data_IF_558656743671
#
_entry.id   IF_558656743671
#
_cell.length_a   1.000
_cell.length_b   1.000
_cell.length_c   1.000
_cell.angle_alpha   90.00
_cell.angle_beta   90.00
_cell.angle_gamma   90.00
#
_symmetry.space_group_name_H-M   'P 1'
#
loop_
_entity.id
_entity.type
_entity.pdbx_description
1 polymer ?
#
# COMPACT_ATOMS: atom_id res chain seq x y z
N UNK A 1 -12.69 -10.84 -9.01
CA UNK A 1 -12.30 -11.15 -7.46
C UNK A 1 -11.63 -10.13 -7.01
N UNK A 2 -10.40 -9.80 -7.24
CA UNK A 2 -9.48 -8.51 -6.47
C UNK A 2 -10.44 -7.32 -6.64
N UNK A 3 -11.54 -7.05 -7.17
CA UNK A 3 -12.34 -5.93 -6.89
C UNK A 3 -13.52 -6.23 -5.93
N UNK A 4 -13.95 -7.35 -5.75
CA UNK A 4 -14.76 -7.35 -4.57
C UNK A 4 -14.36 -7.62 -3.22
N UNK A 5 -12.96 -8.06 -3.11
CA UNK A 5 -12.25 -7.99 -1.85
C UNK A 5 -11.98 -6.63 -1.64
N UNK A 6 -11.44 -5.84 -2.33
CA UNK A 6 -11.18 -4.28 -2.03
C UNK A 6 -12.50 -3.86 -1.29
N UNK A 7 -13.96 -3.71 -2.49
CA UNK A 7 -14.85 -3.37 -1.56
C UNK A 7 -15.17 -4.19 -0.40
N UNK A 8 -15.04 -5.27 0.02
CA UNK A 8 -15.51 -6.04 1.11
C UNK A 8 -13.90 -5.05 2.28
N UNK A 9 -13.31 -4.53 1.87
CA UNK A 9 -11.78 -4.19 2.83
C UNK A 9 -12.53 -2.49 3.11
N UNK A 10 -12.78 -2.20 1.86
CA UNK A 10 -13.76 -0.50 2.10
C UNK A 10 -14.60 -0.41 3.30
N UNK A 11 -15.46 -1.27 2.94
CA UNK A 11 -16.95 -1.70 3.60
C UNK A 11 -16.84 -1.93 5.10
N UNK A 12 -15.57 -2.65 5.58
CA UNK A 12 -15.15 -3.29 6.38
C UNK A 12 -14.94 -1.61 7.50
N UNK A 13 -14.13 -1.29 6.65
CA UNK A 13 -13.18 -0.15 7.51
C UNK A 13 -13.92 0.84 7.66
N UNK A 14 -15.02 1.56 6.85
CA UNK A 14 -16.36 2.33 6.44
C UNK A 14 -17.23 1.52 7.43
N UNK A 15 -17.83 0.73 7.94
CA UNK A 15 -18.17 0.71 9.07
C UNK A 15 -17.78 0.66 10.22
N UNK A 16 -16.65 -0.17 10.54
CA UNK A 16 -16.15 0.26 11.59
C UNK A 16 -15.93 1.86 11.87
N UNK A 17 -15.45 2.23 11.33
CA UNK A 17 -14.97 3.71 11.66
C UNK A 17 -16.48 4.39 11.38
N UNK A 18 -17.42 4.14 11.45
CA UNK A 18 -19.27 4.71 11.51
C UNK A 18 -20.00 3.69 12.31
N UNK A 19 -19.63 3.26 13.24
CA UNK A 19 -20.60 1.83 13.29
C UNK A 19 -21.32 2.53 14.84
N UNK A 20 -20.93 4.00 15.07
CA UNK A 20 -21.55 4.14 16.62
C UNK A 20 -22.10 5.78 15.73
N UNK A 21 -22.23 6.15 14.74
CA UNK A 21 -23.40 7.22 14.19
C UNK A 21 -24.07 5.93 13.52
N UNK A 22 -24.04 4.84 13.12
CA UNK A 22 -24.77 3.67 12.32
C UNK A 22 -25.69 3.07 13.32
N UNK A 23 -25.23 3.02 14.31
CA UNK A 23 -26.25 2.48 15.36
C UNK A 23 -27.28 4.07 15.88
N UNK A 24 -27.25 4.94 15.54
CA UNK A 24 -27.83 6.23 16.18
C UNK A 24 -28.78 6.14 14.80
N UNK A 25 -28.54 5.93 13.80
CA UNK A 25 -29.44 5.48 12.53
C UNK A 25 -30.02 4.34 12.58
N UNK A 26 -29.61 3.32 13.31
CA UNK A 26 -30.37 1.71 13.19
C UNK A 26 -29.68 1.20 14.21
N UNK A 27 -30.54 1.18 15.51
CA UNK A 27 -30.71 0.85 16.57
C UNK A 27 -29.91 -0.79 16.42
N UNK A 28 -28.98 -1.60 17.00
CA UNK A 28 -28.29 -3.05 17.04
C UNK A 28 -28.62 -3.40 18.53
N UNK A 29 -29.25 -5.15 18.58
CA UNK A 29 -29.09 -5.80 19.32
C UNK A 29 -27.75 -5.47 20.41
N UNK A 30 -27.58 -5.19 21.27
CA UNK A 30 -25.85 -4.91 22.01
C UNK A 30 -25.07 -5.94 22.21
N UNK A 31 -25.53 -7.13 21.92
CA UNK A 31 -25.20 -8.42 21.13
C UNK A 31 -24.21 -8.42 20.27
N UNK A 32 -24.86 -7.57 19.15
CA UNK A 32 -24.39 -7.85 17.64
C UNK A 32 -23.46 -6.65 17.70
N UNK A 33 -23.61 -5.48 18.55
CA UNK A 33 -22.48 -4.37 18.50
C UNK A 33 -20.95 -4.89 18.74
N UNK A 34 -21.01 -5.20 19.89
CA UNK A 34 -20.10 -6.07 20.38
C UNK A 34 -19.65 -7.33 19.92
N UNK A 35 -20.45 -7.93 18.64
CA UNK A 35 -19.89 -8.69 17.91
C UNK A 35 -19.12 -8.66 16.34
N UNK A 36 -19.62 -7.04 16.08
CA UNK A 36 -19.50 -6.41 14.83
C UNK A 36 -18.27 -5.92 15.02
N UNK A 37 -17.71 -4.89 16.12
CA UNK A 37 -17.18 -4.25 16.84
C UNK A 37 -15.99 -4.97 17.43
N UNK A 38 -15.99 -6.10 17.58
CA UNK A 38 -14.77 -7.23 18.06
C UNK A 38 -13.93 -7.65 16.75
N UNK A 39 -15.18 -8.24 15.65
CA UNK A 39 -15.03 -8.63 14.30
C UNK A 39 -14.64 -7.99 13.53
N UNK A 40 -14.55 -6.78 13.23
CA UNK A 40 -14.42 -5.22 12.56
C UNK A 40 -13.12 -4.97 12.74
N UNK A 41 -12.32 -4.79 14.25
CA UNK A 41 -11.43 -4.20 14.82
C UNK A 41 -10.48 -5.68 14.89
N UNK A 42 -11.08 -6.63 14.91
CA UNK A 42 -9.64 -7.65 14.20
C UNK A 42 -9.44 -7.78 13.24
N UNK A 43 -10.38 -7.43 11.91
CA UNK A 43 -9.96 -7.50 10.84
C UNK A 43 -9.56 -6.59 10.58
N UNK A 44 -9.20 -5.24 11.08
CA UNK A 44 -9.26 -3.96 11.00
C UNK A 44 -7.23 -4.19 11.28
N UNK A 45 -6.82 -4.76 12.68
CA UNK A 45 -5.86 -5.07 12.95
C UNK A 45 -4.90 -6.04 11.69
N UNK A 46 -5.40 -7.50 11.79
CA UNK A 46 -5.08 -7.95 10.53
C UNK A 46 -4.73 -7.53 9.21
N UNK A 47 -5.39 -6.55 8.50
CA UNK A 47 -5.61 -5.78 7.51
C UNK A 47 -4.22 -4.88 7.54
N UNK A 48 -4.17 -4.25 8.97
CA UNK A 48 -2.82 -3.15 9.12
C UNK A 48 -1.62 -4.60 8.22
N UNK A 49 -1.96 -5.84 8.98
CA UNK A 49 -0.04 -6.70 9.13
C UNK A 49 -0.01 -7.28 7.85
N UNK A 50 -1.39 -7.42 7.34
CA UNK A 50 -1.63 -8.75 5.96
C UNK A 50 -2.21 -7.90 5.03
N UNK A 51 -1.89 -6.68 4.55
CA UNK A 51 -2.99 -5.49 3.60
C UNK A 51 -3.49 -6.85 2.27
N UNK A 52 -1.85 -7.10 1.80
CA UNK A 52 -2.33 -8.36 0.45
C UNK A 52 -1.68 -9.19 0.21
N UNK A 53 -2.59 -10.51 -0.16
CA UNK A 53 -1.34 -11.40 -0.01
C UNK A 53 -0.50 -11.70 -1.66
N UNK A 54 0.49 -11.51 -1.52
CA UNK A 54 1.67 -11.55 -3.13
C UNK A 54 2.56 -12.75 -2.85
N UNK A 55 1.73 -14.00 -3.22
CA UNK A 55 2.24 -15.48 -3.09
C UNK A 55 3.49 -15.50 -4.00
N UNK A 56 5.06 -16.20 -3.28
CA UNK A 56 5.64 -15.90 -4.75
C UNK A 56 6.75 -14.43 -4.58
N UNK A 57 5.99 -13.57 -3.99
CA UNK A 57 6.83 -11.86 -4.30
C UNK A 57 7.47 -12.16 -2.89
N UNK A 58 9.07 -11.07 -3.26
CA UNK A 58 10.06 -10.93 -1.88
C UNK A 58 9.23 -10.27 -1.56
N UNK A 59 9.72 -9.83 0.40
CA UNK A 59 9.54 -9.32 1.30
C UNK A 59 9.31 -7.74 0.57
N UNK A 60 10.33 -7.54 0.07
CA UNK A 60 10.04 -4.96 -0.49
C UNK A 60 8.73 -5.73 -1.47
N UNK A 61 8.62 -6.26 -2.34
CA UNK A 61 7.33 -6.23 -3.43
C UNK A 61 5.81 -6.54 -2.94
N UNK A 62 6.12 -7.40 -1.42
CA UNK A 62 5.04 -7.83 -0.63
C UNK A 62 4.69 -6.55 0.05
N UNK A 63 5.63 -6.08 0.76
CA UNK A 63 5.22 -4.69 1.41
C UNK A 63 4.81 -3.56 0.51
N UNK A 64 5.56 -3.69 -0.74
CA UNK A 64 5.20 -2.42 -1.48
C UNK A 64 3.66 -2.20 -2.13
N UNK A 65 3.22 -3.49 -2.06
CA UNK A 65 1.77 -3.78 -2.46
C UNK A 65 0.70 -4.04 -1.85
N UNK A 66 1.30 -4.21 -0.57
CA UNK A 66 0.77 -4.27 0.88
C UNK A 66 0.11 -2.34 0.95
N UNK A 67 1.59 -1.62 0.48
CA UNK A 67 1.07 -0.41 1.04
C UNK A 67 0.54 0.20 0.14
N UNK A 68 0.46 -0.13 -1.24
CA UNK A 68 -0.65 0.78 -1.90
C UNK A 68 -2.12 -0.17 -1.84
N UNK A 69 -2.51 -1.13 -1.30
CA UNK A 69 -3.72 -1.65 -0.83
C UNK A 69 -4.21 -0.92 0.26
N UNK A 70 -3.66 -0.15 1.25
CA UNK A 70 -3.69 0.45 2.44
C UNK A 70 -3.83 1.69 1.80
N UNK A 71 -3.18 2.28 1.24
CA UNK A 71 -3.68 3.92 1.05
C UNK A 71 -4.80 3.93 -0.31
N UNK A 72 -4.74 2.53 -1.43
CA UNK A 72 -6.32 2.76 -1.82
C UNK A 72 -7.27 2.72 -1.07
N UNK A 73 -7.36 2.15 0.33
CA UNK A 73 -8.74 1.84 0.61
C UNK A 73 -9.01 2.97 1.65
N UNK A 74 -7.55 3.40 2.54
CA UNK A 74 -8.12 4.60 2.89
C UNK A 74 -8.64 5.93 1.97
N UNK A 75 -7.88 5.91 0.67
CA UNK A 75 -8.53 6.73 0.27
C UNK A 75 -10.20 6.75 -0.47
N UNK A 76 -10.30 5.50 -0.83
CA UNK A 76 -11.73 5.12 -1.30
C UNK A 76 -12.55 4.76 0.43
N UNK A 77 -12.36 5.16 0.91
CA UNK A 77 -13.12 4.91 2.71
C UNK A 77 -13.09 6.59 3.15
N UNK A 78 -12.35 7.39 2.68
CA UNK A 78 -12.38 9.44 2.69
C UNK A 78 -13.44 9.58 1.91
N UNK A 79 -13.82 9.10 0.56
CA UNK A 79 -14.69 9.02 -0.70
C UNK A 79 -16.15 8.89 -0.41
N UNK A 80 -15.94 7.42 0.17
CA UNK A 80 -17.12 6.97 0.67
C UNK A 80 -17.77 7.98 2.24
N UNK A 81 -17.00 8.33 2.86
CA UNK A 81 -17.30 9.36 4.02
C UNK A 81 -17.82 10.69 3.59
N UNK A 82 -17.07 11.05 3.09
CA UNK A 82 -17.19 12.29 2.16
C UNK A 82 -18.63 12.60 1.80
N UNK A 83 -19.27 11.01 0.67
CA UNK A 83 -20.58 10.99 -0.23
C UNK A 83 -21.86 10.92 1.11
N UNK A 84 -20.80 10.05 2.50
CA UNK A 84 -21.91 9.49 3.45
C UNK A 84 -22.73 10.95 4.06
N UNK A 85 -21.41 11.86 4.43
CA UNK A 85 -21.53 12.91 5.35
C UNK A 85 -22.65 14.33 4.02
N UNK A 86 -22.46 14.24 2.96
CA UNK A 86 -23.42 15.08 1.98
C UNK A 86 -24.64 14.72 2.17
N UNK A 87 -24.60 13.06 2.19
CA UNK A 87 -26.31 12.65 2.15
C UNK A 87 -27.06 12.80 3.77
N UNK A 88 -26.40 12.61 4.55
CA UNK A 88 -26.24 12.94 5.89
C UNK A 88 -26.99 14.09 6.00
N UNK A 89 -26.14 15.51 5.57
CA UNK A 89 -26.44 16.72 5.55
C UNK A 89 -27.91 17.46 4.70
N UNK A 90 -27.46 16.47 3.55
CA UNK A 90 -28.87 16.88 2.75
C UNK A 90 -30.01 16.75 3.27
N UNK A 91 -30.43 15.16 3.49
CA UNK A 91 -31.86 14.51 3.83
C UNK A 91 -32.36 14.72 5.46
N UNK A 92 -31.75 15.44 5.79
CA UNK A 92 -31.87 15.84 7.30
C UNK A 92 -32.10 14.71 8.42
N UNK A 93 -31.62 13.28 8.17
CA UNK A 93 -32.22 13.00 9.04
C UNK A 93 -31.83 12.53 10.35
N UNK A 94 -32.97 12.39 11.33
CA UNK A 94 -32.48 12.88 12.88
C UNK A 94 -31.21 11.65 13.14
N UNK A 95 -30.09 11.94 13.64
CA UNK A 95 -28.99 11.44 14.25
C UNK A 95 -29.41 10.98 15.92
N UNK A 96 -30.34 11.58 16.40
CA UNK A 96 -30.28 11.71 17.73
C UNK A 96 -31.92 11.45 18.25
N UNK A 97 -32.38 9.93 18.67
CA UNK A 97 -33.03 9.94 19.07
C UNK A 97 -33.70 10.96 20.18
N UNK A 98 -34.92 10.76 20.48
CA UNK A 98 -35.47 11.49 21.34
C UNK A 98 -35.59 10.55 22.45
N UNK A 99 -35.28 10.84 23.80
CA UNK A 99 -34.84 12.17 24.89
C UNK A 99 -33.75 12.86 24.47
N UNK A 100 -32.72 12.27 23.97
CA UNK A 100 -31.37 12.79 23.82
C UNK A 100 -31.53 13.93 22.48
N UNK A 101 -30.95 15.16 23.51
CA UNK A 101 -30.84 16.96 22.54
C UNK A 101 -29.97 16.91 22.37
N UNK A 102 -29.14 15.75 22.15
CA UNK A 102 -27.89 16.54 21.40
C UNK A 102 -27.80 16.70 19.81
N UNK A 103 -27.26 18.12 19.88
CA UNK A 103 -27.53 18.73 18.35
C UNK A 103 -26.39 17.47 17.72
N UNK A 104 -27.12 17.92 16.42
CA UNK A 104 -26.59 17.14 15.29
C UNK A 104 -25.12 16.75 14.70
N UNK A 105 -24.42 17.61 14.89
CA UNK A 105 -23.35 18.43 14.64
C UNK A 105 -22.19 17.80 15.75
N UNK A 106 -22.94 17.65 16.91
CA UNK A 106 -21.94 16.73 17.96
C UNK A 106 -21.79 15.32 17.95
N UNK A 107 -22.85 14.59 16.93
CA UNK A 107 -22.85 13.31 16.94
C UNK A 107 -21.63 13.15 15.23
N UNK A 108 -21.97 14.17 14.47
CA UNK A 108 -20.86 13.84 12.87
C UNK A 108 -19.19 14.22 13.40
N UNK A 109 -19.59 15.01 14.57
CA UNK A 109 -17.52 15.53 15.30
C UNK A 109 -17.07 14.63 15.61
N UNK A 110 -18.10 13.56 16.45
CA UNK A 110 -17.71 13.00 17.46
C UNK A 110 -17.28 11.58 16.71
N UNK A 111 -18.23 11.59 15.36
CA UNK A 111 -17.91 10.81 14.51
C UNK A 111 -16.37 10.72 13.78
N UNK A 112 -16.72 11.69 13.64
CA UNK A 112 -15.05 12.38 12.93
C UNK A 112 -14.00 12.33 13.70
N UNK A 113 -13.95 12.14 14.93
CA UNK A 113 -12.94 12.13 15.97
C UNK A 113 -12.15 10.79 16.20
N UNK A 114 -13.51 9.88 15.79
CA UNK A 114 -13.17 8.11 15.43
C UNK A 114 -12.61 7.72 14.19
N UNK A 115 -12.97 8.38 13.06
CA UNK A 115 -12.72 7.95 11.58
C UNK A 115 -11.48 8.66 11.15
N UNK A 116 -11.21 9.86 11.42
CA UNK A 116 -9.98 10.50 11.23
C UNK A 116 -8.53 9.81 12.16
N UNK A 117 -8.60 9.08 12.71
CA UNK A 117 -7.33 8.65 13.36
C UNK A 117 -7.30 6.93 12.98
N UNK A 118 -8.47 6.12 12.55
CA UNK A 118 -8.24 5.10 12.18
C UNK A 118 -8.29 4.95 10.76
N UNK A 119 -8.32 5.81 9.66
CA UNK A 119 -8.25 6.01 8.43
C UNK A 119 -6.59 6.50 8.55
N UNK A 120 -6.24 7.67 9.56
CA UNK A 120 -5.17 8.01 9.35
C UNK A 120 -4.22 6.98 9.81
N UNK A 121 -4.30 6.27 9.87
CA UNK A 121 -2.87 5.03 10.96
C UNK A 121 -3.20 4.10 9.82
N UNK A 122 -4.32 3.68 8.16
CA UNK A 122 -4.31 3.07 7.15
C UNK A 122 -3.46 3.80 6.64
N UNK A 123 -3.23 4.97 6.28
CA UNK A 123 -2.81 6.07 5.05
C UNK A 123 -1.15 6.04 5.63
N UNK A 124 -1.02 6.14 7.04
CA UNK A 124 0.34 6.64 7.86
C UNK A 124 1.22 5.08 7.03
N UNK A 125 0.62 3.72 7.92
CA UNK A 125 1.43 2.58 7.15
C UNK A 125 1.24 2.61 5.99
N UNK A 126 0.83 2.75 5.20
CA UNK A 126 0.39 2.52 3.58
C UNK A 126 1.44 3.34 2.84
N UNK A 127 1.47 4.49 3.28
CA UNK A 127 2.70 5.64 3.54
C UNK A 127 4.17 5.14 3.50
N UNK A 128 4.28 5.04 4.45
CA UNK A 128 5.76 3.98 5.09
C UNK A 128 5.89 2.81 4.35
N UNK A 129 5.39 2.16 4.21
CA UNK A 129 5.57 0.81 2.90
C UNK A 129 5.69 1.45 2.10
N UNK A 130 4.83 2.05 1.35
CA UNK A 130 5.22 2.33 -0.39
C UNK A 130 6.84 3.60 -0.22
N UNK A 131 6.95 4.46 0.56
CA UNK A 131 7.99 5.32 0.61
C UNK A 131 9.47 4.39 1.14
N UNK A 132 9.40 3.35 1.78
CA UNK A 132 11.06 2.54 2.14
C UNK A 132 10.72 1.62 0.98
N UNK A 133 9.81 1.03 0.09
CA UNK A 133 10.27 -0.27 -0.58
C UNK A 133 10.02 0.66 -2.18
N UNK A 134 9.53 1.32 -2.68
CA UNK A 134 9.26 2.13 -3.90
C UNK A 134 10.54 2.43 -4.56
N UNK A 135 11.38 2.50 -5.44
CA UNK A 135 12.14 2.51 -5.87
C UNK A 135 12.21 3.69 -7.11
N UNK A 136 10.83 3.12 -7.85
CA UNK A 136 10.91 4.41 -8.93
C UNK A 136 9.65 6.02 -8.51
N UNK A 137 9.63 5.74 -6.75
CA UNK A 137 9.21 6.84 -6.35
C UNK A 137 9.96 8.00 -5.97
N UNK A 138 9.87 9.24 -7.15
CA UNK A 138 11.07 10.34 -6.29
C UNK A 138 10.55 10.85 -4.72
N UNK A 139 11.65 11.05 -4.24
CA UNK A 139 11.49 11.92 -3.49
C UNK A 139 10.29 12.69 -3.18
N UNK A 140 10.51 14.38 -4.35
CA UNK A 140 9.26 14.78 -4.27
C UNK A 140 7.71 14.30 -4.21
N UNK A 141 7.74 13.26 -4.75
CA UNK A 141 6.23 12.49 -4.82
C UNK A 141 6.18 12.13 -3.07
N UNK A 142 7.15 11.77 -2.41
CA UNK A 142 6.82 11.17 -0.99
C UNK A 142 6.83 12.19 -0.26
N UNK A 143 7.44 13.46 -0.62
CA UNK A 143 7.24 15.07 0.62
C UNK A 143 6.04 15.16 0.22
N UNK A 144 5.45 15.36 -1.31
CA UNK A 144 4.41 15.90 -1.72
C UNK A 144 3.08 15.13 -0.86
N UNK A 145 3.36 14.28 -0.69
CA UNK A 145 2.22 12.64 0.02
C UNK A 145 2.53 12.93 1.10
N UNK A 146 3.12 13.45 2.13
CA UNK A 146 3.57 13.66 3.67
C UNK A 146 2.63 15.23 4.05
N UNK A 147 2.90 15.85 3.32
CA UNK A 147 1.87 17.46 3.86
C UNK A 147 1.22 18.03 2.91
N UNK A 148 0.80 17.28 1.81
CA UNK A 148 0.07 17.68 1.06
C UNK A 148 -1.46 17.04 0.95
N UNK A 149 -1.42 15.80 1.78
CA UNK A 149 -2.85 14.65 1.50
C UNK A 149 -3.67 15.27 1.92
N UNK A 150 -3.93 16.07 3.44
CA UNK A 150 -4.79 17.38 3.29
C UNK A 150 -5.62 17.86 2.42
N UNK A 151 -5.30 18.72 1.45
CA UNK A 151 -5.68 19.18 0.54
C UNK A 151 -5.98 18.65 -0.29
N UNK A 152 -7.64 18.76 -0.76
CA UNK A 152 -8.96 17.95 -1.11
C UNK A 152 -8.53 18.03 -2.77
N UNK A 153 -8.49 18.77 -3.45
CA UNK A 153 -8.41 18.36 -5.11
C UNK A 153 -7.01 17.83 -5.56
N UNK A 154 -6.33 18.40 -4.74
CA UNK A 154 -4.98 18.54 -5.13
C UNK A 154 -4.27 16.74 -4.40
N UNK A 155 -5.16 16.03 -3.39
CA UNK A 155 -4.54 14.82 -2.87
C UNK A 155 -5.39 13.93 -4.02
N UNK A 156 -6.53 13.95 -4.46
CA UNK A 156 -7.05 13.30 -5.72
C UNK A 156 -6.17 12.99 -6.62
N UNK A 157 -5.08 14.08 -7.25
CA UNK A 157 -4.20 13.95 -8.28
C UNK A 157 -2.44 12.80 -7.71
N UNK A 158 -2.33 13.71 -6.60
CA UNK A 158 -1.28 13.23 -5.97
C UNK A 158 -1.32 11.53 -5.46
N UNK A 159 -2.50 11.42 -4.88
CA UNK A 159 -2.65 9.64 -4.72
C UNK A 159 -2.87 9.07 -5.64
N UNK A 160 -3.34 9.49 -6.88
CA UNK A 160 -3.26 8.81 -8.31
C UNK A 160 -2.28 8.62 -8.64
N UNK A 161 -0.83 9.57 -8.89
CA UNK A 161 -0.32 9.42 -9.31
C UNK A 161 0.68 8.64 -8.64
N UNK A 162 0.68 8.70 -7.18
CA UNK A 162 1.71 7.65 -6.25
C UNK A 162 0.74 5.82 -6.71
N UNK A 163 0.10 5.79 -6.72
CA UNK A 163 -0.89 4.20 -6.66
C UNK A 163 -0.31 4.06 -8.42
N UNK A 164 -0.62 5.04 -9.52
CA UNK A 164 -0.03 4.33 -10.62
C UNK A 164 1.38 3.94 -10.39
N UNK A 165 2.18 4.81 -10.44
CA UNK A 165 4.21 4.59 -9.97
C UNK A 165 4.14 3.62 -9.41
N UNK A 166 3.61 3.38 -7.96
CA UNK A 166 3.71 1.94 -7.27
C UNK A 166 3.37 0.67 -7.88
N UNK A 167 1.96 0.79 -8.34
CA UNK A 167 1.25 -0.59 -9.40
C UNK A 167 2.48 -0.74 -10.43
N UNK A 168 2.80 0.35 -11.17
CA UNK A 168 3.54 -0.10 -12.35
C UNK A 168 4.86 -0.63 -12.09
N UNK A 169 5.29 -0.27 -10.62
CA UNK A 169 6.96 -0.89 -10.60
C UNK A 169 6.35 -2.20 -10.25
N UNK A 170 5.41 -2.52 -9.25
CA UNK A 170 5.18 -3.42 -8.89
C UNK A 170 4.90 -5.23 -10.15
N UNK A 171 4.56 -4.57 -11.14
CA UNK A 171 3.82 -5.28 -12.34
C UNK A 171 5.43 -5.66 -12.80
N UNK A 172 6.08 -4.54 -13.51
CA UNK A 172 7.18 -4.47 -13.91
C UNK A 172 7.98 -5.20 -13.45
N UNK A 173 8.58 -5.31 -12.05
CA UNK A 173 9.34 -6.34 -11.03
C UNK A 173 8.98 -7.36 -11.33
N UNK A 174 8.23 -7.75 -10.99
CA UNK A 174 6.88 -9.06 -11.14
C UNK A 174 7.29 -10.18 -12.04
N UNK A 175 7.34 -9.23 -13.27
CA UNK A 175 7.58 -9.56 -15.23
C UNK A 175 9.14 -10.13 -14.49
N UNK A 176 9.79 -9.07 -14.45
CA UNK A 176 11.36 -9.62 -14.45
C UNK A 176 11.47 -10.55 -14.01
N UNK A 177 11.13 -11.11 -12.73
CA UNK A 177 11.47 -11.86 -11.50
C UNK A 177 10.92 -13.15 -12.35
N UNK A 178 9.78 -13.43 -13.44
CA UNK A 178 9.44 -14.23 -14.08
C UNK A 178 10.08 -14.73 -15.18
N UNK A 179 10.65 -13.62 -16.03
CA UNK A 179 11.58 -14.09 -16.80
C UNK A 179 13.00 -14.37 -16.45
N UNK A 180 13.60 -13.79 -15.62
CA UNK A 180 14.91 -13.95 -14.80
C UNK A 180 14.43 -15.46 -14.32
N UNK A 181 13.45 -16.00 -13.66
CA UNK A 181 13.61 -17.49 -13.19
C UNK A 181 13.39 -18.57 -14.64
N UNK A 182 12.70 -18.09 -15.86
CA UNK A 182 12.64 -18.62 -17.08
C UNK A 182 13.85 -19.01 -17.61
N UNK A 183 15.23 -17.75 -17.28
CA UNK A 183 16.08 -17.82 -17.93
C UNK A 183 17.55 -18.37 -16.95
N UNK A 184 16.78 -18.91 -16.03
CA UNK A 184 17.46 -19.57 -15.13
C UNK A 184 17.97 -21.30 -15.62
N UNK A 185 16.88 -22.04 -16.14
CA UNK A 185 16.70 -23.37 -16.44
C UNK A 185 17.17 -23.52 -18.44
N UNK A 186 17.59 -21.96 -18.89
CA UNK A 186 17.75 -22.11 -20.30
C UNK A 186 18.96 -22.08 -20.84
N UNK A 187 20.21 -22.11 -19.84
CA UNK A 187 21.90 -22.13 -19.76
C UNK A 187 22.33 -21.21 -21.36
N UNK A 188 21.22 -19.69 -21.27
CA UNK A 188 21.37 -19.26 -22.34
C UNK A 188 22.76 -18.22 -22.16
N UNK A 189 23.27 -18.26 -21.45
CA UNK A 189 24.68 -17.42 -21.09
C UNK A 189 25.63 -18.46 -20.84
N UNK A 190 25.83 -19.82 -21.19
CA UNK A 190 26.63 -20.95 -21.15
C UNK A 190 27.44 -20.64 -22.42
N UNK A 191 28.52 -20.40 -22.57
CA UNK A 191 29.66 -19.86 -23.50
C UNK A 191 31.02 -20.74 -23.25
N UNK A 192 31.14 -21.36 -24.11
CA UNK A 192 32.33 -22.57 -24.40
C UNK A 192 33.52 -21.77 -23.53
N UNK A 193 34.14 -20.41 -23.82
CA UNK A 193 34.99 -20.01 -22.82
C UNK A 193 34.28 -19.08 -22.03
N UNK A 194 35.43 -19.08 -20.72
CA UNK A 194 34.71 -18.41 -19.81
C UNK A 194 35.23 -16.44 -19.90
N UNK A 195 33.93 -15.79 -19.16
CA UNK A 195 34.08 -14.31 -19.27
C UNK A 195 34.78 -14.07 -18.76
N UNK A 196 36.23 -12.75 -19.01
CA UNK A 196 36.48 -11.83 -17.88
C UNK A 196 35.79 -10.29 -17.84
N UNK A 197 35.48 -9.98 -16.89
CA UNK A 197 34.72 -8.62 -16.49
C UNK A 197 36.20 -7.65 -16.19
N UNK A 198 36.34 -6.90 -17.19
CA UNK A 198 37.73 -6.05 -16.77
C UNK A 198 37.00 -4.76 -16.03
N UNK A 199 37.77 -4.11 -15.17
CA UNK A 199 37.34 -3.28 -15.00
C UNK A 199 38.19 -1.62 -15.57
N UNK A 200 37.82 -0.69 -15.52
CA UNK A 200 39.12 0.58 -15.70
C UNK A 200 39.45 1.00 -14.87
N UNK A 201 40.77 1.89 -15.00
CA UNK A 201 41.67 2.21 -13.20
C UNK A 201 41.31 3.17 -12.19
N UNK A 202 40.27 3.54 -12.24
CA UNK A 202 39.48 4.72 -11.10
C UNK A 202 38.81 3.49 -10.44
N UNK A 203 38.16 2.60 -10.24
CA UNK A 203 37.57 2.24 -9.47
C UNK A 203 38.10 0.24 -8.74
N UNK A 204 39.25 0.60 -8.89
CA UNK A 204 40.37 -0.67 -9.01
C UNK A 204 39.87 -1.42 -7.79
N UNK A 205 40.20 -0.86 -6.41
CA UNK A 205 40.12 -0.96 -5.20
C UNK A 205 38.68 -0.91 -4.38
N UNK A 206 37.28 -0.27 -5.16
CA UNK A 206 36.49 0.10 -4.08
C UNK A 206 35.54 -1.18 -4.26
N UNK A 207 35.45 -1.89 -3.29
CA UNK A 207 34.74 -3.33 -3.76
C UNK A 207 33.08 -2.80 -2.84
N UNK A 208 33.36 -1.76 -2.37
CA UNK A 208 31.73 -1.46 -1.46
C UNK A 208 30.92 -0.75 -2.82
N UNK A 209 31.12 -0.42 -3.98
CA UNK A 209 30.70 -0.14 -5.14
C UNK A 209 30.98 -1.17 -5.81
N UNK A 210 30.10 -2.47 -5.92
CA UNK A 210 30.59 -3.31 -7.09
C UNK A 210 30.57 -2.59 -8.61
N UNK A 211 31.08 -2.39 -9.24
CA UNK A 211 31.22 -1.22 -10.97
C UNK A 211 30.45 -2.61 -11.52
N UNK A 212 30.41 -3.62 -11.85
CA UNK A 212 29.58 -4.45 -12.43
C UNK A 212 27.68 -4.20 -12.31
N UNK A 213 27.89 -3.81 -11.18
CA UNK A 213 26.52 -3.82 -10.03
C UNK A 213 26.00 -5.72 -9.87
N UNK A 214 24.81 -5.98 -10.42
CA UNK A 214 24.05 -7.02 -10.39
C UNK A 214 24.47 -7.85 -12.16
N UNK A 215 25.37 -7.25 -13.22
CA UNK A 215 25.68 -7.82 -14.10
C UNK A 215 25.99 -9.16 -13.93
N UNK A 216 27.25 -9.44 -13.53
CA UNK A 216 27.58 -10.72 -12.68
C UNK A 216 27.01 -11.84 -11.84
N UNK A 217 26.00 -11.24 -11.51
CA UNK A 217 25.31 -12.18 -10.73
C UNK A 217 24.33 -12.83 -11.79
N UNK A 218 23.61 -12.00 -12.80
CA UNK A 218 22.68 -12.23 -13.47
C UNK A 218 23.44 -13.66 -14.65
N UNK A 219 24.29 -13.01 -15.00
CA UNK A 219 24.98 -14.10 -16.48
C UNK A 219 25.52 -15.11 -15.50
N UNK A 220 25.81 -15.25 -14.26
CA UNK A 220 26.39 -16.49 -13.58
C UNK A 220 24.99 -17.82 -13.46
N UNK A 221 23.54 -16.90 -12.90
CA UNK A 221 22.62 -18.15 -13.04
C UNK A 221 22.03 -17.92 -14.06
N UNK A 222 21.91 -17.32 -15.30
CA UNK A 222 21.98 -18.19 -16.87
C UNK A 222 22.87 -18.63 -17.50
N UNK A 223 24.14 -19.45 -16.14
CA UNK A 223 25.01 -20.14 -16.65
C UNK A 223 26.28 -20.03 -17.33
N UNK A 224 26.96 -18.91 -17.33
CA UNK A 224 27.62 -18.00 -17.27
C UNK A 224 28.86 -18.70 -16.19
N UNK A 225 30.26 -18.75 -16.74
CA UNK A 225 31.54 -18.65 -16.02
C UNK A 225 31.88 -17.30 -16.00
N UNK A 226 32.26 -16.59 -15.03
CA UNK A 226 32.79 -15.56 -14.64
C UNK A 226 34.04 -15.11 -13.83
N UNK A 227 35.02 -14.72 -14.59
CA UNK A 227 36.29 -13.69 -13.72
C UNK A 227 36.46 -12.19 -13.50
N UNK A 228 37.03 -12.26 -12.84
CA UNK A 228 37.09 -10.44 -12.67
C UNK A 228 38.67 -10.32 -13.27
N UNK A 229 39.00 -9.63 -14.37
CA UNK A 229 40.41 -9.53 -14.74
C UNK A 229 41.31 -8.70 -13.21
N UNK A 230 42.08 -8.63 -12.75
CA UNK A 230 43.24 -8.25 -11.40
C UNK A 230 42.94 -8.99 -10.39
N UNK A 231 42.48 -9.59 -10.05
CA UNK A 231 43.15 -10.69 -8.87
C UNK A 231 44.06 -11.50 -8.94
N UNK A 232 44.83 -11.22 -8.93
CA UNK A 232 46.04 -12.30 -8.20
C UNK A 232 46.19 -12.74 -6.65
#
# INVERSE_FOLDING_TARGET
MELVKRTLRVLAVFVLANLGLLELLCPLPGTVHWLLLLGLSAFYVWFHICPRRAKGAPRRLRAMIGGYELLLVSFLTLAAETVFYIVLLCTGMPLVPAPYSAPRWVALVANLLVFLPLVGALLVNGFFRVAFTSKHLRVVWRVLLLFLWWLPFFNIYLFSRVLKTVRREYYFERARQGAEAAHIESEDCKTRYPIVLVHGIFFRDWQLFGYWGRIPDALRRCGAQIYYGGQQ
#
